data_IF_629847356295
#
_entry.id   IF_629847356295
#
_cell.length_a   1.000
_cell.length_b   1.000
_cell.length_c   1.000
_cell.angle_alpha   90.00
_cell.angle_beta   90.00
_cell.angle_gamma   90.00
#
_symmetry.space_group_name_H-M   'P 1'
#
loop_
_entity.id
_entity.type
_entity.pdbx_description
1 polymer ?
#
# COMPACT_ATOMS: atom_id res chain seq x y z
N UNK A 1 -0.57 6.59 17.78
CA UNK A 1 -1.55 7.54 16.86
C UNK A 1 -1.45 7.63 15.81
N UNK A 2 -2.44 7.64 14.66
CA UNK A 2 -2.31 7.73 13.55
C UNK A 2 -2.62 9.43 13.69
N UNK A 3 -2.24 10.40 13.58
CA UNK A 3 -2.74 12.16 13.37
C UNK A 3 -2.89 12.52 11.72
N UNK A 4 -3.71 12.12 11.19
CA UNK A 4 -3.80 12.20 9.47
C UNK A 4 -5.03 13.16 9.35
N UNK A 5 -4.91 14.43 8.92
CA UNK A 5 -5.74 15.03 8.18
C UNK A 5 -6.04 14.70 6.99
N UNK A 6 -7.50 14.95 6.82
CA UNK A 6 -8.35 14.04 5.60
C UNK A 6 -8.33 15.74 4.43
N UNK A 7 -7.43 15.91 3.79
CA UNK A 7 -7.64 17.27 2.75
C UNK A 7 -7.82 16.96 1.28
N UNK A 8 -9.35 17.81 0.54
CA UNK A 8 -9.18 17.71 -0.69
C UNK A 8 -9.04 19.14 -0.74
N UNK A 9 -7.95 19.35 -1.55
CA UNK A 9 -7.44 21.00 -2.18
C UNK A 9 -8.25 21.21 -2.95
N UNK A 10 -9.21 22.50 -2.81
CA UNK A 10 -10.10 23.18 -3.72
C UNK A 10 -11.38 22.48 -2.82
N UNK A 11 -11.72 21.81 -2.32
CA UNK A 11 -12.71 21.64 -1.16
C UNK A 11 -12.76 21.96 0.60
N UNK A 12 -12.13 20.89 0.88
CA UNK A 12 -11.62 21.29 2.76
C UNK A 12 -10.46 21.92 2.59
N UNK A 13 -9.33 22.05 1.57
CA UNK A 13 -8.45 22.77 2.15
C UNK A 13 -8.30 24.17 0.54
N UNK A 14 -7.94 25.29 0.66
CA UNK A 14 -7.97 26.25 -0.14
C UNK A 14 -7.19 24.81 -1.45
N UNK A 15 -7.59 25.72 -2.77
CA UNK A 15 -6.99 25.24 -4.01
C UNK A 15 -5.95 25.01 -4.12
N UNK A 16 -4.68 25.68 -3.76
CA UNK A 16 -3.25 25.96 -4.06
C UNK A 16 -2.50 24.86 -3.03
N UNK A 17 -1.74 23.64 -3.65
CA UNK A 17 -1.07 22.74 -2.96
C UNK A 17 -0.52 23.66 -1.49
N UNK A 18 0.55 24.73 -2.03
CA UNK A 18 1.25 25.34 -0.48
C UNK A 18 0.32 25.71 0.71
N UNK A 19 -0.83 25.92 0.18
CA UNK A 19 -1.88 26.42 1.13
C UNK A 19 -2.22 25.53 1.75
N UNK A 20 -2.74 24.24 1.10
CA UNK A 20 -3.19 23.02 1.49
C UNK A 20 -2.40 22.05 2.47
N UNK A 21 -1.24 22.15 1.85
CA UNK A 21 0.09 21.47 2.31
C UNK A 21 0.55 22.50 4.23
N UNK A 22 0.57 23.32 4.24
CA UNK A 22 0.22 24.73 5.41
C UNK A 22 -0.64 24.08 6.54
N UNK A 23 -2.14 23.83 5.54
CA UNK A 23 -2.49 23.23 6.63
C UNK A 23 -2.94 22.46 7.28
N UNK A 24 -1.84 21.21 6.22
CA UNK A 24 -2.25 19.63 6.69
C UNK A 24 -1.26 19.79 8.19
N UNK A 25 -0.44 20.64 7.46
CA UNK A 25 0.77 20.91 8.49
C UNK A 25 0.60 20.77 9.76
N UNK A 26 -0.25 21.68 10.18
CA UNK A 26 -0.73 22.55 11.31
C UNK A 26 -1.53 22.03 11.93
N UNK A 27 -2.44 21.23 11.24
CA UNK A 27 -3.82 20.05 11.42
C UNK A 27 -2.69 18.81 12.13
N UNK A 28 -2.20 18.49 11.65
CA UNK A 28 -1.10 17.22 12.45
C UNK A 28 -0.74 17.46 13.30
N UNK A 29 0.23 18.43 13.11
CA UNK A 29 0.97 19.29 14.37
C UNK A 29 0.09 19.39 15.58
N UNK A 30 -0.93 20.18 15.46
CA UNK A 30 -1.89 20.04 16.70
C UNK A 30 -2.04 18.69 17.07
N UNK A 31 -2.63 17.85 16.68
CA UNK A 31 -3.11 16.83 17.16
C UNK A 31 -2.35 15.83 17.56
N UNK A 32 -0.78 15.70 17.09
CA UNK A 32 0.68 15.40 17.73
C UNK A 32 0.81 15.84 19.01
N UNK A 33 0.65 17.40 18.68
CA UNK A 33 1.20 18.25 20.10
C UNK A 33 0.36 18.08 21.12
N UNK A 34 -1.10 18.00 20.95
CA UNK A 34 -1.79 17.38 21.54
C UNK A 34 -1.93 16.04 22.46
N UNK A 35 -1.73 14.98 21.72
CA UNK A 35 -1.38 13.52 22.19
C UNK A 35 0.07 13.20 23.23
N UNK A 36 0.89 14.36 22.62
CA UNK A 36 2.44 14.49 23.85
C UNK A 36 1.91 15.27 25.64
N UNK A 37 0.77 16.07 25.51
CA UNK A 37 0.64 17.43 26.20
C UNK A 37 -0.55 16.19 26.91
N UNK A 38 -1.34 15.13 26.83
CA UNK A 38 -1.81 13.90 27.55
C UNK A 38 -0.64 13.18 28.22
N UNK A 39 0.19 12.61 27.25
CA UNK A 39 1.02 11.76 27.81
C UNK A 39 1.89 12.04 26.35
N UNK A 40 3.58 12.50 27.84
CA UNK A 40 4.64 12.44 26.88
C UNK A 40 5.44 11.47 26.28
N UNK A 41 5.73 11.21 24.83
CA UNK A 41 6.31 9.88 24.44
C UNK A 41 5.35 9.00 24.01
N UNK A 42 4.22 9.24 23.88
CA UNK A 42 3.00 8.42 23.49
C UNK A 42 3.24 8.04 21.58
N UNK A 43 3.60 7.39 21.16
CA UNK A 43 3.51 6.96 19.93
C UNK A 43 2.26 7.68 18.58
N UNK A 44 3.27 8.72 18.05
CA UNK A 44 2.63 9.60 16.92
C UNK A 44 2.96 9.07 15.80
N UNK A 45 2.46 9.51 14.43
CA UNK A 45 2.47 9.32 13.05
C UNK A 45 2.31 10.44 12.53
N UNK A 46 2.78 11.16 11.82
CA UNK A 46 2.64 12.19 11.25
C UNK A 46 1.95 11.69 9.85
N UNK A 47 0.30 12.06 9.75
CA UNK A 47 -0.57 11.69 8.72
C UNK A 47 -0.98 12.71 8.05
N UNK A 48 -1.30 12.34 6.56
CA UNK A 48 -1.38 12.48 5.38
C UNK A 48 -2.53 11.94 4.74
N UNK A 49 -3.45 12.81 4.57
CA UNK A 49 -4.39 12.08 3.08
C UNK A 49 -5.13 13.45 2.65
N UNK A 50 -4.45 13.42 1.45
CA UNK A 50 -4.01 14.68 0.15
C UNK A 50 -4.76 14.14 -0.69
N UNK A 51 -5.84 14.72 -1.63
CA UNK A 51 -5.82 14.41 -2.54
C UNK A 51 -6.35 15.82 -3.11
N UNK A 52 -6.51 15.61 -4.78
CA UNK A 52 -7.64 16.97 -5.78
C UNK A 52 -8.49 17.13 -5.95
N UNK A 53 -9.63 17.22 -6.40
CA UNK A 53 -10.93 17.65 -7.20
C UNK A 53 -10.49 17.77 -8.48
N UNK A 54 -11.63 17.20 -9.32
CA UNK A 54 -11.82 17.72 -10.60
C UNK A 54 -12.95 18.90 -10.38
N UNK A 55 -12.41 20.23 -10.98
CA UNK A 55 -12.84 21.50 -10.86
C UNK A 55 -14.27 21.73 -11.76
N UNK A 56 -14.89 20.83 -12.38
CA UNK A 56 -16.04 20.52 -13.54
C UNK A 56 -17.09 19.78 -12.59
N UNK A 57 -17.36 18.73 -11.89
CA UNK A 57 -17.42 18.02 -11.27
C UNK A 57 -17.35 18.07 -9.89
N UNK A 58 -16.50 18.30 -8.79
CA UNK A 58 -16.35 18.50 -7.58
C UNK A 58 -15.72 17.06 -6.74
N UNK A 59 -15.96 15.87 -7.79
CA UNK A 59 -15.28 14.65 -7.24
C UNK A 59 -13.91 14.59 -6.97
N UNK A 60 -13.88 13.79 -6.10
CA UNK A 60 -12.19 13.66 -5.78
C UNK A 60 -11.36 12.86 -6.74
N UNK A 61 -10.07 13.32 -7.02
CA UNK A 61 -9.53 12.33 -8.15
C UNK A 61 -8.28 12.47 -7.05
N UNK A 62 -7.64 10.88 -7.75
CA UNK A 62 -6.32 10.00 -7.40
C UNK A 62 -5.37 9.84 -8.85
N UNK A 63 -4.08 9.70 -8.09
CA UNK A 63 -2.96 9.38 -9.03
C UNK A 63 -2.91 10.69 -9.40
N UNK A 64 -2.93 12.21 -9.51
CA UNK A 64 -2.60 13.18 -10.00
C UNK A 64 -1.28 13.59 -9.48
N UNK A 65 -0.09 14.56 -10.02
CA UNK A 65 0.67 15.67 -10.53
C UNK A 65 0.86 15.79 -8.70
N UNK A 66 -0.45 16.28 -8.34
CA UNK A 66 -0.59 17.29 -6.83
C UNK A 66 -0.75 16.06 -5.97
N UNK A 67 -1.26 15.16 -6.28
CA UNK A 67 -0.99 13.99 -5.13
C UNK A 67 0.69 13.64 -4.38
N UNK A 68 1.45 13.26 -5.86
CA UNK A 68 2.90 13.15 -5.81
C UNK A 68 3.43 13.93 -5.19
N UNK A 69 3.41 15.51 -5.54
CA UNK A 69 3.97 16.38 -4.99
C UNK A 69 3.59 16.67 -3.01
N UNK A 70 2.35 16.70 -3.00
CA UNK A 70 1.88 16.21 -1.52
C UNK A 70 2.70 15.31 -0.89
N UNK A 71 2.80 13.97 -1.00
CA UNK A 71 3.10 13.02 -0.81
C UNK A 71 4.89 12.92 -0.49
N UNK A 72 5.51 13.92 -1.34
CA UNK A 72 6.45 14.09 -1.50
C UNK A 72 7.31 14.99 -0.28
N UNK A 73 6.59 16.50 0.00
CA UNK A 73 6.48 17.36 0.43
C UNK A 73 6.19 16.81 1.99
N UNK A 74 4.91 16.12 1.93
CA UNK A 74 4.21 15.78 3.50
C UNK A 74 5.50 14.53 4.10
N UNK A 75 6.45 13.90 3.30
CA UNK A 75 7.24 12.72 4.05
C UNK A 75 8.81 13.87 4.19
N UNK A 76 8.59 14.56 3.28
CA UNK A 76 9.91 15.65 3.89
C UNK A 76 9.60 16.70 5.30
N UNK A 77 8.59 17.28 5.42
CA UNK A 77 8.48 17.31 6.76
C UNK A 77 8.14 16.63 7.84
N UNK A 78 7.29 15.32 7.68
CA UNK A 78 7.37 14.20 8.73
C UNK A 78 9.07 13.90 9.56
N UNK A 79 9.79 13.78 8.11
CA UNK A 79 11.28 14.07 8.51
C UNK A 79 11.52 14.96 9.20
N UNK A 80 11.72 15.85 9.19
CA UNK A 80 11.94 17.69 9.24
C UNK A 80 11.59 17.43 11.26
N UNK A 81 10.74 16.67 11.73
CA UNK A 81 9.67 16.78 12.86
C UNK A 81 10.08 15.46 13.50
N UNK A 82 11.08 14.35 12.72
CA UNK A 82 11.40 13.32 13.18
C UNK A 82 10.25 12.29 13.52
N UNK A 83 9.17 12.31 12.69
CA UNK A 83 8.12 11.68 12.62
C UNK A 83 8.08 10.51 12.10
N UNK A 84 7.89 9.27 12.33
CA UNK A 84 7.15 8.34 11.35
C UNK A 84 6.00 9.00 9.87
N UNK A 85 6.14 8.49 8.67
CA UNK A 85 4.98 8.86 8.12
C UNK A 85 4.23 8.03 7.52
N UNK A 86 2.50 8.91 7.60
CA UNK A 86 1.66 7.70 7.53
C UNK A 86 0.88 8.36 6.02
N UNK A 87 0.75 7.85 4.89
CA UNK A 87 0.39 8.67 3.83
C UNK A 87 -0.05 7.60 2.58
N UNK A 88 -0.34 7.76 1.76
CA UNK A 88 -0.32 7.08 0.42
C UNK A 88 -0.88 5.79 0.53
N UNK A 89 -0.69 5.01 -0.88
CA UNK A 89 -1.40 3.96 -0.97
C UNK A 89 -1.73 3.59 -2.67
N UNK A 90 -2.51 2.19 -2.75
CA UNK A 90 -3.09 1.89 -3.85
C UNK A 90 -4.45 3.10 -4.45
N UNK A 91 -4.33 4.63 -4.68
CA UNK A 91 -5.64 4.98 -4.13
C UNK A 91 -6.54 5.07 -6.00
N UNK A 92 -8.08 5.03 -5.79
CA UNK A 92 -8.46 5.55 -7.57
C UNK A 92 -9.68 5.64 -7.04
N UNK A 93 -10.54 5.91 -8.34
CA UNK A 93 -11.75 6.85 -8.21
C UNK A 93 -12.69 5.86 -8.82
N UNK A 94 -12.04 4.59 -9.89
CA UNK A 94 -12.56 3.50 -10.63
C UNK A 94 -13.54 2.76 -9.88
N UNK A 95 -14.48 2.47 -10.57
CA UNK A 95 -15.18 1.22 -9.53
C UNK A 95 -14.98 -0.02 -10.33
N UNK A 96 -14.06 -0.47 -10.52
CA UNK A 96 -13.42 -1.69 -11.37
C UNK A 96 -11.96 -1.25 -11.44
N UNK A 97 -11.53 -2.84 -11.40
CA UNK A 97 -10.01 -2.49 -11.42
C UNK A 97 -9.71 -3.01 -13.04
N UNK A 98 -9.98 -1.81 -13.13
CA UNK A 98 -9.47 -1.36 -14.75
C UNK A 98 -7.90 -0.52 -14.81
N UNK A 99 -8.10 -0.38 -16.51
CA UNK A 99 -6.76 0.73 -16.90
C UNK A 99 -6.78 1.88 -15.88
N UNK A 100 -7.97 2.65 -15.43
CA UNK A 100 -8.09 3.53 -14.60
C UNK A 100 -7.70 3.25 -13.48
N UNK A 101 -8.08 2.22 -12.70
CA UNK A 101 -7.60 1.43 -11.31
C UNK A 101 -5.95 1.59 -11.56
N UNK A 102 -5.57 1.36 -12.20
CA UNK A 102 -3.85 0.39 -12.57
C UNK A 102 -3.07 1.63 -12.60
N UNK A 103 -3.76 2.73 -13.70
CA UNK A 103 -2.75 3.99 -13.22
C UNK A 103 -2.70 4.90 -12.50
N UNK A 104 -4.00 5.22 -11.99
CA UNK A 104 -3.98 6.00 -10.78
C UNK A 104 -3.53 5.44 -9.70
N UNK A 105 -3.87 4.15 -9.22
CA UNK A 105 -3.31 3.54 -8.00
C UNK A 105 -1.63 3.22 -8.41
N UNK A 106 -1.05 3.24 -9.83
CA UNK A 106 0.85 3.35 -9.85
C UNK A 106 1.05 4.41 -9.41
N UNK A 107 0.08 5.89 -10.06
CA UNK A 107 0.72 7.17 -9.82
C UNK A 107 0.64 7.64 -8.62
N UNK A 108 -0.05 7.33 -7.95
CA UNK A 108 -0.06 7.58 -6.12
C UNK A 108 1.16 6.53 -5.21
N UNK A 109 1.20 5.28 -5.79
CA UNK A 109 2.39 4.30 -4.86
C UNK A 109 3.29 3.91 -5.36
N UNK A 110 3.87 4.36 -6.52
CA UNK A 110 5.34 4.92 -6.97
C UNK A 110 5.91 5.96 -5.91
N UNK A 111 5.18 7.29 -6.01
CA UNK A 111 5.18 8.56 -4.80
C UNK A 111 5.52 7.66 -3.77
N UNK A 112 4.42 7.23 -3.23
CA UNK A 112 4.46 6.89 -1.62
C UNK A 112 5.73 6.03 -1.69
N UNK A 113 6.22 5.08 -2.17
CA UNK A 113 7.12 4.01 -2.18
C UNK A 113 8.92 5.11 -2.26
N UNK A 114 9.02 6.04 -3.26
CA UNK A 114 10.08 6.82 -3.12
C UNK A 114 9.93 7.74 -2.12
N UNK A 115 8.72 8.29 -1.47
CA UNK A 115 8.60 9.10 -0.69
C UNK A 115 9.23 8.94 1.06
N UNK A 116 9.41 6.95 1.00
CA UNK A 116 10.11 6.37 2.06
C UNK A 116 8.67 6.41 3.13
N UNK A 117 7.62 6.73 2.65
CA UNK A 117 6.61 6.50 3.80
C UNK A 117 6.60 5.21 4.60
N UNK A 118 6.13 5.55 6.19
CA UNK A 118 6.42 4.17 6.72
C UNK A 118 5.66 3.53 7.36
N UNK A 119 4.23 3.71 7.05
CA UNK A 119 2.65 3.14 7.13
C UNK A 119 1.99 3.41 5.66
N UNK A 120 1.74 2.83 5.12
CA UNK A 120 0.81 2.75 4.00
C UNK A 120 -0.62 2.20 4.55
N UNK A 121 -1.39 2.73 4.87
CA UNK A 121 -2.56 2.06 4.88
C UNK A 121 -3.69 1.64 4.48
N UNK A 122 -3.38 2.04 3.26
CA UNK A 122 -4.38 1.75 1.67
C UNK A 122 -3.78 1.16 0.54
N UNK A 123 -3.07 0.10 1.44
CA UNK A 123 -2.10 -0.23 0.40
C UNK A 123 -2.39 -1.21 -0.46
N UNK A 124 -3.55 -1.63 -0.06
CA UNK A 124 -4.44 -3.03 -1.33
C UNK A 124 -5.99 -2.81 -0.93
N UNK A 125 -6.48 -2.56 -2.18
CA UNK A 125 -7.92 -3.07 -1.93
C UNK A 125 -8.87 -2.04 -2.52
N UNK A 126 -8.38 -0.47 -2.55
CA UNK A 126 -9.13 0.84 -2.57
C UNK A 126 -10.17 0.85 -3.78
N UNK A 127 -11.44 0.85 -3.96
CA UNK A 127 -11.80 1.51 -5.33
C UNK A 127 -12.96 2.71 -5.04
N UNK A 128 -13.21 3.25 -5.51
CA UNK A 128 -14.22 4.79 -5.63
C UNK A 128 -14.17 5.05 -4.78
N UNK A 129 -12.88 6.25 -4.94
CA UNK A 129 -12.43 7.26 -4.07
C UNK A 129 -12.67 6.66 -2.50
N UNK A 130 -12.58 5.56 -2.40
CA UNK A 130 -12.46 4.79 -0.87
C UNK A 130 -14.26 3.75 -0.73
N UNK A 131 -14.87 4.16 -1.34
CA UNK A 131 -16.22 3.57 -1.31
C UNK A 131 -16.31 2.22 -1.14
N UNK A 132 -15.61 1.65 -2.23
CA UNK A 132 -15.37 0.17 -2.35
C UNK A 132 -14.11 -0.76 -1.65
N UNK A 133 -14.34 -1.67 -1.23
CA UNK A 133 -12.95 -2.91 -0.80
C UNK A 133 -13.35 -3.54 -1.82
N UNK A 134 -12.48 -3.41 -3.09
CA UNK A 134 -12.71 -4.61 -4.12
C UNK A 134 -11.77 -6.24 -3.69
N UNK A 135 -11.74 -7.34 -3.69
CA UNK A 135 -10.98 -8.55 -3.93
C UNK A 135 -10.04 -8.90 -4.98
N UNK A 136 -10.47 -8.47 -6.02
CA UNK A 136 -9.37 -8.77 -7.21
C UNK A 136 -8.60 -7.25 -6.97
N UNK A 137 -9.20 -6.66 -6.88
CA UNK A 137 -8.33 -5.00 -6.45
C UNK A 137 -7.18 -5.22 -5.52
N UNK A 138 -7.87 -5.97 -4.32
CA UNK A 138 -6.65 -6.33 -3.53
C UNK A 138 -5.58 -7.16 -3.80
N UNK A 139 -6.02 -8.38 -4.51
CA UNK A 139 -4.80 -9.01 -5.47
C UNK A 139 -4.02 -8.30 -6.14
N UNK A 140 -4.33 -7.67 -7.34
CA UNK A 140 -3.58 -6.34 -7.92
C UNK A 140 -2.72 -5.77 -7.18
N UNK A 141 -3.31 -4.86 -6.19
CA UNK A 141 -2.57 -4.01 -5.70
C UNK A 141 -1.52 -4.87 -5.22
N UNK A 142 -1.79 -6.24 -3.95
CA UNK A 142 -0.65 -6.70 -3.60
C UNK A 142 0.76 -7.46 -4.59
N UNK A 143 0.27 -7.35 -6.13
CA UNK A 143 0.99 -7.82 -7.09
C UNK A 143 2.23 -6.51 -7.07
N UNK A 144 1.44 -5.57 -7.16
CA UNK A 144 2.46 -3.86 -7.22
C UNK A 144 3.19 -3.61 -5.90
N UNK A 145 2.61 -4.12 -4.64
CA UNK A 145 3.25 -3.89 -3.09
C UNK A 145 4.49 -5.04 -3.46
N UNK A 146 4.39 -6.54 -4.15
CA UNK A 146 5.42 -7.28 -3.93
C UNK A 146 6.73 -6.51 -5.21
N UNK A 147 5.79 -5.63 -6.66
CA UNK A 147 6.69 -5.69 -7.24
C UNK A 147 7.64 -4.28 -6.47
N UNK A 148 7.42 -3.20 -5.58
CA UNK A 148 7.83 -2.21 -4.56
C UNK A 148 8.33 -2.87 -3.67
N UNK A 149 7.89 -3.78 -2.97
CA UNK A 149 9.03 -4.80 -1.80
C UNK A 149 10.65 -5.01 -2.81
N UNK A 150 10.36 -5.52 -4.04
CA UNK A 150 11.65 -5.53 -4.94
C UNK A 150 12.45 -4.53 -4.99
N UNK A 151 11.70 -3.54 -5.48
CA UNK A 151 12.25 -2.30 -6.04
C UNK A 151 13.54 -2.08 -5.18
N UNK A 152 12.84 -2.06 -3.84
CA UNK A 152 13.59 -1.37 -2.80
C UNK A 152 14.47 -1.87 -2.12
N UNK A 153 14.78 -3.51 -2.54
CA UNK A 153 15.87 -4.01 -2.29
C UNK A 153 16.95 -3.32 -3.15
N UNK A 154 16.76 -2.78 -3.72
CA UNK A 154 17.94 -2.01 -4.83
C UNK A 154 18.77 -2.80 -5.35
N UNK A 155 20.21 -2.53 -6.36
CA UNK A 155 20.66 -3.39 -6.72
C UNK A 155 21.66 -3.92 -5.90
N UNK A 156 22.18 -4.87 -5.90
CA UNK A 156 23.74 -5.85 -5.67
C UNK A 156 24.64 -5.22 -6.13
N UNK A 157 25.59 -5.25 -5.30
CA UNK A 157 27.13 -4.91 -5.71
C UNK A 157 28.26 -5.54 -5.03
N UNK A 158 28.01 -7.06 -4.80
CA UNK A 158 28.88 -7.96 -4.39
C UNK A 158 29.35 -8.37 -6.01
N UNK A 159 30.58 -8.87 -5.68
CA UNK A 159 31.47 -9.51 -6.71
C UNK A 159 30.63 -10.35 -7.70
N UNK A 160 29.98 -10.90 -7.14
CA UNK A 160 29.26 -12.11 -8.17
C UNK A 160 27.85 -11.43 -8.41
N UNK A 161 27.38 -10.36 -8.05
CA UNK A 161 26.42 -9.57 -9.16
C UNK A 161 26.85 -8.80 -10.23
N UNK A 162 28.03 -8.64 -10.57
CA UNK A 162 28.95 -8.36 -11.12
C UNK A 162 29.00 -9.34 -12.63
N UNK A 163 29.07 -10.76 -12.07
CA UNK A 163 28.95 -11.61 -13.24
C UNK A 163 30.04 -11.98 -14.34
N UNK A 164 31.34 -11.20 -13.66
CA UNK A 164 32.88 -11.69 -14.63
C UNK A 164 32.86 -12.85 -15.20
N UNK A 165 32.94 -14.13 -14.28
CA UNK A 165 32.67 -15.14 -15.29
C UNK A 165 32.13 -15.69 -16.09
N UNK A 166 30.65 -15.61 -16.33
CA UNK A 166 29.69 -15.15 -17.08
C UNK A 166 30.17 -14.70 -18.21
N UNK A 167 30.76 -13.65 -18.09
CA UNK A 167 31.29 -12.24 -19.54
C UNK A 167 32.48 -13.26 -20.05
N UNK A 168 33.29 -14.41 -19.21
CA UNK A 168 34.74 -15.03 -20.01
C UNK A 168 34.16 -16.31 -20.89
N UNK A 169 32.84 -17.07 -20.30
CA UNK A 169 31.72 -18.08 -20.95
C UNK A 169 31.56 -17.43 -21.72
N UNK A 170 30.59 -16.69 -21.98
CA UNK A 170 30.06 -16.54 -23.26
C UNK A 170 30.92 -15.20 -23.70
N UNK A 171 30.99 -15.67 -25.45
CA UNK A 171 31.66 -15.04 -26.40
C UNK A 171 30.72 -13.76 -27.00
N UNK A 172 31.04 -12.58 -27.37
CA UNK A 172 30.36 -11.48 -27.56
C UNK A 172 29.55 -12.08 -29.24
N UNK A 173 28.61 -12.03 -29.18
CA UNK A 173 27.24 -12.25 -30.10
C UNK A 173 27.05 -13.34 -29.33
N UNK A 174 26.82 -14.24 -28.46
CA UNK A 174 26.31 -15.28 -27.92
C UNK A 174 24.97 -15.01 -26.71
N UNK A 175 24.49 -15.46 -26.01
CA UNK A 175 23.27 -14.93 -24.95
C UNK A 175 23.88 -15.77 -23.79
N UNK A 176 23.42 -15.22 -22.33
CA UNK A 176 23.47 -15.78 -21.36
C UNK A 176 22.84 -17.00 -20.97
N UNK A 177 21.56 -17.36 -21.13
CA UNK A 177 20.45 -18.08 -20.90
C UNK A 177 21.10 -19.23 -20.23
N UNK A 178 22.01 -20.23 -20.50
CA UNK A 178 22.57 -21.63 -20.81
C UNK A 178 23.57 -21.35 -19.35
N UNK A 179 24.50 -20.12 -18.91
CA UNK A 179 25.30 -19.66 -18.53
C UNK A 179 25.79 -19.89 -17.19
N UNK A 180 26.51 -20.38 -16.51
CA UNK A 180 26.84 -20.91 -15.09
C UNK A 180 26.14 -20.18 -13.90
N UNK A 181 26.70 -18.27 -13.99
CA UNK A 181 25.87 -17.41 -13.99
C UNK A 181 24.49 -17.54 -13.61
N UNK A 182 23.56 -17.75 -14.85
CA UNK A 182 22.20 -17.54 -15.27
C UNK A 182 21.68 -18.66 -14.03
N UNK A 183 22.14 -20.21 -14.66
CA UNK A 183 21.74 -21.25 -13.69
C UNK A 183 21.79 -20.81 -12.11
N UNK A 184 23.24 -20.15 -11.75
CA UNK A 184 22.71 -20.07 -9.92
C UNK A 184 22.11 -19.16 -9.51
N UNK A 185 21.99 -18.26 -10.39
CA UNK A 185 20.76 -17.32 -9.70
C UNK A 185 19.39 -17.39 -10.21
N UNK A 186 19.00 -18.77 -11.49
CA UNK A 186 17.56 -19.00 -12.00
C UNK A 186 16.34 -18.78 -11.18
N UNK A 187 16.51 -18.98 -9.66
CA UNK A 187 15.09 -18.86 -8.77
C UNK A 187 14.96 -17.28 -8.62
N UNK A 188 16.13 -16.39 -8.09
CA UNK A 188 16.38 -15.31 -7.41
C UNK A 188 16.85 -14.10 -8.44
N UNK A 189 16.87 -14.12 -9.15
CA UNK A 189 17.27 -13.24 -10.16
C UNK A 189 16.24 -11.99 -10.39
N UNK A 190 15.20 -12.34 -10.80
CA UNK A 190 14.22 -11.21 -11.10
C UNK A 190 12.86 -11.44 -10.10
N UNK A 191 11.84 -10.74 -10.20
CA UNK A 191 10.90 -10.78 -9.51
C UNK A 191 9.77 -11.61 -10.56
N UNK A 192 9.14 -12.94 -9.81
CA UNK A 192 8.01 -13.38 -10.56
C UNK A 192 6.62 -13.14 -10.16
N UNK A 193 6.20 -12.55 -11.15
CA UNK A 193 4.82 -12.38 -11.22
C UNK A 193 4.02 -13.21 -10.68
N UNK A 194 2.44 -12.81 -9.93
CA UNK A 194 1.61 -13.76 -9.13
C UNK A 194 0.28 -13.68 -10.40
N UNK A 195 0.43 -12.39 -10.27
CA UNK A 195 -0.88 -12.00 -11.38
C UNK A 195 -0.62 -11.44 -12.65
N UNK A 196 0.09 -10.82 -12.92
CA UNK A 196 0.34 -10.45 -14.09
C UNK A 196 0.91 -11.35 -15.07
N UNK A 197 1.11 -11.51 -16.87
CA UNK A 197 1.77 -12.43 -18.01
C UNK A 197 2.42 -11.50 -18.36
N UNK A 198 3.73 -11.97 -18.55
CA UNK A 198 5.06 -11.71 -19.60
C UNK A 198 4.87 -13.07 -20.60
N UNK A 199 3.59 -13.45 -20.75
CA UNK A 199 3.75 -14.55 -22.11
C UNK A 199 3.91 -14.21 -23.27
N UNK A 200 3.93 -14.67 -24.51
CA UNK A 200 3.52 -14.61 -25.60
C UNK A 200 1.93 -14.75 -25.55
N UNK A 201 1.72 -13.83 -26.94
CA UNK A 201 0.31 -14.06 -27.52
C UNK A 201 -0.75 -15.48 -27.72
N UNK A 202 0.55 -16.65 -28.06
CA UNK A 202 -0.30 -17.89 -28.28
C UNK A 202 -0.12 -18.81 -27.47
N UNK A 203 0.88 -18.26 -26.30
CA UNK A 203 0.50 -19.23 -24.92
C UNK A 203 -1.00 -18.53 -24.11
N UNK A 204 -0.53 -17.27 -23.83
CA UNK A 204 -1.99 -16.61 -23.61
C UNK A 204 -3.38 -16.96 -23.73
N UNK A 205 -3.37 -17.20 -25.28
CA UNK A 205 -4.66 -17.25 -26.00
C UNK A 205 -4.62 -19.06 -25.77
N UNK A 206 -3.25 -20.08 -25.68
CA UNK A 206 -3.60 -21.66 -25.19
C UNK A 206 -4.57 -21.09 -23.90
N UNK A 207 -4.19 -20.69 -23.41
CA UNK A 207 -4.42 -20.81 -21.78
C UNK A 207 -5.86 -20.21 -21.75
N UNK A 208 -6.42 -19.86 -22.40
CA UNK A 208 -7.77 -19.22 -22.45
C UNK A 208 -7.67 -17.89 -22.30
N UNK A 209 -6.83 -17.05 -22.71
CA UNK A 209 -6.66 -15.49 -22.61
C UNK A 209 -7.56 -14.48 -21.91
N UNK A 210 -6.74 -15.28 -20.49
CA UNK A 210 -7.36 -14.29 -19.29
C UNK A 210 -6.90 -13.42 -19.02
N UNK A 211 -7.54 -12.17 -18.77
CA UNK A 211 -6.94 -11.09 -18.43
C UNK A 211 -7.22 -10.88 -17.00
N UNK A 212 -6.24 -9.92 -16.65
CA UNK A 212 -5.64 -9.18 -15.10
C UNK A 212 -7.12 -9.56 -14.26
N UNK A 213 -8.23 -9.11 -14.38
CA UNK A 213 -9.36 -9.21 -13.67
C UNK A 213 -9.70 -10.93 -13.16
N UNK A 214 -9.75 -11.91 -13.99
CA UNK A 214 -9.97 -13.00 -14.09
C UNK A 214 -8.85 -13.61 -12.86
N UNK A 215 -8.15 -13.23 -13.38
CA UNK A 215 -6.69 -14.12 -12.77
C UNK A 215 -6.63 -13.70 -11.74
N UNK A 216 -6.74 -12.12 -11.09
CA UNK A 216 -7.44 -11.70 -9.83
C UNK A 216 -8.54 -12.16 -8.67
N UNK A 217 -9.40 -13.10 -9.39
CA UNK A 217 -10.60 -13.13 -9.25
C UNK A 217 -10.41 -15.06 -8.49
N UNK A 218 -9.22 -15.42 -9.37
CA UNK A 218 -9.31 -17.23 -8.89
C UNK A 218 -8.19 -16.83 -8.00
N UNK A 219 -6.98 -15.90 -8.00
CA UNK A 219 -6.32 -16.10 -7.07
C UNK A 219 -7.02 -15.94 -5.51
N UNK A 220 -7.83 -14.83 -5.63
CA UNK A 220 -8.41 -14.61 -4.08
C UNK A 220 -9.34 -15.45 -3.57
N UNK A 221 -10.14 -16.13 -4.68
CA UNK A 221 -10.77 -17.28 -4.20
C UNK A 221 -10.08 -18.57 -3.31
N UNK A 222 -8.52 -18.31 -4.54
CA UNK A 222 -7.96 -19.53 -3.88
C UNK A 222 -7.00 -19.87 -2.51
N UNK A 223 -7.07 -18.21 -2.16
CA UNK A 223 -5.96 -18.22 -1.28
C UNK A 223 -7.35 -18.01 0.20
N UNK A 224 -8.54 -17.77 -0.16
CA UNK A 224 -9.69 -18.30 0.22
C UNK A 224 -9.67 -19.22 1.04
N UNK A 225 -9.79 -20.29 0.33
CA UNK A 225 -10.07 -22.00 0.44
C UNK A 225 -8.92 -22.13 0.67
N UNK A 226 -7.49 -22.14 1.09
CA UNK A 226 -6.65 -22.75 1.00
C UNK A 226 -6.20 -21.73 2.48
N UNK A 227 -6.67 -21.03 3.12
CA UNK A 227 -6.60 -20.20 4.39
C UNK A 227 -6.67 -21.20 5.81
N UNK A 228 -5.73 -21.49 6.24
CA UNK A 228 -5.18 -21.77 7.76
C UNK A 228 -5.32 -20.47 8.56
N UNK A 229 -6.32 -20.06 9.78
CA UNK A 229 -5.93 -19.21 10.39
C UNK A 229 -4.68 -19.67 11.33
N UNK A 230 -3.97 -18.68 11.83
CA UNK A 230 -2.71 -18.54 12.85
C UNK A 230 -2.77 -19.08 13.66
N UNK A 231 -2.05 -20.06 14.98
CA UNK A 231 -2.83 -20.29 16.07
C UNK A 231 -2.85 -19.37 17.02
N UNK A 232 -4.10 -19.25 17.80
CA UNK A 232 -3.99 -18.81 19.24
C UNK A 232 -4.24 -19.51 20.35
N UNK A 233 -3.46 -19.37 21.24
CA UNK A 233 -3.61 -19.58 22.40
C UNK A 233 -5.27 -19.64 22.96
N UNK A 234 -5.57 -20.89 23.81
CA UNK A 234 -7.32 -20.94 24.17
C UNK A 234 -7.61 -20.06 24.86
N UNK A 235 -6.72 -19.80 26.24
CA UNK A 235 -6.97 -19.00 27.23
C UNK A 235 -7.10 -17.51 26.71
N UNK A 236 -6.09 -17.45 25.77
CA UNK A 236 -6.49 -15.85 25.08
C UNK A 236 -7.54 -16.14 24.47
N UNK A 237 -8.05 -16.62 23.49
CA UNK A 237 -9.31 -16.61 22.89
C UNK A 237 -10.31 -16.43 23.52
N UNK A 238 -10.71 -17.22 24.87
CA UNK A 238 -11.72 -17.26 25.73
C UNK A 238 -11.61 -16.59 26.70
N UNK A 239 -10.63 -15.46 26.75
CA UNK A 239 -10.46 -14.06 27.94
C UNK A 239 -11.47 -12.91 26.95
N UNK A 240 -10.62 -13.05 24.92
CA UNK A 240 -11.07 -12.39 24.16
C UNK A 240 -12.57 -12.42 23.94
N UNK A 241 -12.93 -13.54 23.74
CA UNK A 241 -14.60 -13.91 23.74
C UNK A 241 -15.26 -13.58 24.90
N UNK A 242 -15.06 -13.79 26.35
CA UNK A 242 -15.58 -13.10 27.38
C UNK A 242 -15.35 -11.68 27.56
N UNK A 243 -14.41 -11.21 27.36
CA UNK A 243 -14.71 -9.78 27.31
C UNK A 243 -15.39 -9.02 25.87
N UNK A 244 -15.74 -9.34 25.20
CA UNK A 244 -16.54 -8.97 23.84
C UNK A 244 -17.86 -9.28 24.12
N UNK A 245 -18.44 -10.64 24.85
CA UNK A 245 -19.60 -10.76 25.24
C UNK A 245 -20.57 -9.83 26.11
N UNK A 246 -19.18 -9.91 27.30
CA UNK A 246 -19.61 -8.45 28.32
C UNK A 246 -19.96 -7.74 27.84
N UNK A 247 -18.67 -6.17 27.01
CA UNK A 247 -19.04 -5.45 26.37
C UNK A 247 -20.50 -5.35 25.65
N UNK A 248 -20.86 -6.52 24.73
CA UNK A 248 -21.67 -6.88 24.41
C UNK A 248 -23.53 -6.46 25.13
N UNK A 249 -23.24 -7.11 25.90
CA UNK A 249 -24.23 -7.29 27.33
C UNK A 249 -24.51 -6.03 27.88
N UNK A 250 -23.40 -5.28 28.40
CA UNK A 250 -23.34 -3.48 29.05
C UNK A 250 -23.77 -2.45 27.77
N UNK A 251 -23.60 -2.62 26.68
CA UNK A 251 -23.92 -1.75 25.20
C UNK A 251 -25.51 -2.12 24.87
N UNK A 252 -26.15 -3.32 24.90
CA UNK A 252 -27.41 -3.47 24.61
C UNK A 252 -28.21 -3.31 25.77
N UNK A 253 -27.57 -3.23 27.14
CA UNK A 253 -28.17 -2.70 28.19
C UNK A 253 -27.86 -1.16 28.27
N UNK A 254 -27.56 -0.49 27.58
CA UNK A 254 -27.26 1.21 27.49
C UNK A 254 -26.32 1.13 29.04
N UNK A 255 -25.93 0.69 29.34
CA UNK A 255 -25.17 0.66 30.88
C UNK A 255 -23.79 1.21 30.61
N UNK A 256 -23.39 2.00 31.70
CA UNK A 256 -21.62 2.78 31.79
C UNK A 256 -20.70 1.72 31.21
N UNK A 257 -19.95 1.54 31.29
CA UNK A 257 -18.67 0.56 30.73
C UNK A 257 -18.31 0.30 32.05
N UNK A 258 -18.45 -1.17 32.66
CA UNK A 258 -18.04 -1.41 33.98
C UNK A 258 -16.70 -1.71 33.49
N UNK A 259 -15.39 -2.00 34.47
CA UNK A 259 -14.05 -2.62 34.77
C UNK A 259 -14.41 -4.00 34.03
N UNK A 260 -13.53 -4.50 33.13
CA UNK A 260 -13.47 -5.85 32.89
C UNK A 260 -12.11 -6.11 34.03
N UNK A 261 -13.05 -7.13 34.66
CA UNK A 261 -12.35 -7.79 35.48
C UNK A 261 -11.44 -9.07 35.07
N UNK A 262 -10.07 -8.70 35.71
CA UNK A 262 -8.99 -9.92 35.23
C UNK A 262 -9.38 -11.55 36.14
#
# INVERSE_FOLDING_TARGET
>A
MLVTPFLIAGAMSPSTMAATLAQQNAEALFGIAYAQMLNPGTPCLYGSFLANIDMRSGAPCFGTPEDALALYAGAQMARFYNLPYRSGGNFTAARIPDAQAGYESAGTFWPTVQANVNFVLHAAGWLEGGLIAGYEKFVIDLELCAMMARFVDGIGLADDDFAWDAYAEVPPGGHFLGSAHTLRHYDTAFYSHKVFSMDNYEKWEAEGGADTYRRANALYKKMLRDYEPPALAPAIREELEAFVAHRRAEIQARRPRTEWRR
#
